data_IF_107001639402
#
_entry.id   IF_107001639402
#
_cell.length_a   1.000
_cell.length_b   1.000
_cell.length_c   1.000
_cell.angle_alpha   90.00
_cell.angle_beta   90.00
_cell.angle_gamma   90.00
#
_symmetry.space_group_name_H-M   'P 1'
#
loop_
_entity.id
_entity.type
_entity.pdbx_description
1 polymer ?
#
# COMPACT_ATOMS: atom_id res chain seq x y z
N UNK A 1 -75.20 22.72 28.08
CA UNK A 1 -74.71 22.92 26.51
C UNK A 1 -73.63 23.73 27.00
N UNK A 2 -72.72 23.78 25.68
CA UNK A 2 -71.17 24.71 25.89
C UNK A 2 -70.50 24.13 26.94
N UNK A 3 -69.37 23.74 26.01
CA UNK A 3 -67.91 23.42 26.57
C UNK A 3 -67.02 24.75 26.24
N UNK A 4 -65.63 24.98 26.70
CA UNK A 4 -64.78 25.51 26.45
C UNK A 4 -64.42 27.07 26.88
N UNK A 5 -63.56 27.50 27.90
CA UNK A 5 -61.94 27.08 27.29
C UNK A 5 -60.56 27.45 28.30
N UNK A 6 -59.76 26.30 27.90
CA UNK A 6 -59.14 25.84 28.96
C UNK A 6 -57.67 26.69 28.44
N UNK A 7 -57.24 28.36 28.91
CA UNK A 7 -56.26 28.31 28.17
C UNK A 7 -54.84 28.04 29.13
N UNK A 8 -54.21 26.92 28.83
CA UNK A 8 -52.58 26.91 29.56
C UNK A 8 -51.82 27.61 28.73
N UNK A 9 -51.27 28.53 29.43
CA UNK A 9 -49.68 29.37 29.10
C UNK A 9 -48.53 28.29 28.59
N UNK A 10 -47.87 28.82 27.72
CA UNK A 10 -46.42 28.43 26.96
C UNK A 10 -45.71 28.86 27.82
N UNK A 11 -44.39 27.73 28.78
CA UNK A 11 -43.33 28.40 29.52
C UNK A 11 -42.20 27.38 28.06
N UNK A 12 -41.50 28.31 28.06
CA UNK A 12 -39.75 28.04 27.11
C UNK A 12 -38.91 27.84 27.97
N UNK A 13 -38.37 26.88 27.75
CA UNK A 13 -37.34 26.06 28.81
C UNK A 13 -36.54 25.65 27.83
N UNK A 14 -35.24 26.05 27.34
CA UNK A 14 -34.41 25.76 26.78
C UNK A 14 -33.33 24.69 27.38
N UNK A 15 -33.47 23.42 26.59
CA UNK A 15 -32.39 22.50 26.86
C UNK A 15 -31.01 22.80 26.41
N UNK A 16 -30.09 22.92 26.88
CA UNK A 16 -28.63 22.70 26.21
C UNK A 16 -28.27 21.72 26.21
N UNK A 17 -28.34 21.17 24.60
CA UNK A 17 -28.00 19.78 24.58
C UNK A 17 -26.54 19.64 23.82
N UNK A 18 -25.68 20.61 23.98
CA UNK A 18 -24.24 20.62 22.90
C UNK A 18 -23.29 20.65 24.01
N UNK A 19 -23.00 19.58 24.74
CA UNK A 19 -21.39 19.58 25.31
C UNK A 19 -21.19 18.17 25.31
N UNK A 20 -21.64 17.13 25.25
CA UNK A 20 -21.34 15.74 25.73
C UNK A 20 -20.03 15.02 24.09
N UNK A 21 -20.62 15.13 23.01
CA UNK A 21 -19.63 15.20 22.19
C UNK A 21 -18.68 15.13 21.96
N UNK A 22 -17.84 16.09 22.55
CA UNK A 22 -16.61 16.58 22.47
C UNK A 22 -14.93 15.53 22.65
N UNK A 23 -15.91 14.73 23.78
CA UNK A 23 -14.52 14.25 24.18
C UNK A 23 -14.75 12.72 23.77
N UNK A 24 -15.78 12.26 23.17
CA UNK A 24 -15.69 10.45 22.18
C UNK A 24 -14.99 10.94 20.56
N UNK A 25 -14.76 12.06 20.26
CA UNK A 25 -13.88 11.88 19.28
C UNK A 25 -12.72 11.76 19.54
N UNK A 26 -12.10 12.34 20.19
CA UNK A 26 -10.72 12.28 20.82
C UNK A 26 -10.06 10.97 21.37
N UNK A 27 -10.63 10.33 21.83
CA UNK A 27 -10.59 8.96 21.94
C UNK A 27 -10.46 8.29 21.01
N UNK A 28 -11.42 8.04 20.41
CA UNK A 28 -11.54 7.07 18.61
C UNK A 28 -10.21 7.79 18.00
N UNK A 29 -9.92 9.16 17.67
CA UNK A 29 -9.31 9.44 17.09
C UNK A 29 -7.65 8.91 17.25
N UNK A 30 -7.64 8.70 18.53
CA UNK A 30 -6.11 7.96 19.35
C UNK A 30 -6.42 6.59 19.06
N UNK A 31 -6.85 5.86 19.04
CA UNK A 31 -7.26 4.65 18.92
C UNK A 31 -6.50 4.32 17.45
N UNK A 32 -7.92 4.63 16.34
CA UNK A 32 -7.35 4.73 15.03
C UNK A 32 -5.86 4.96 14.87
N UNK A 33 -5.18 6.02 15.72
CA UNK A 33 -3.75 6.13 15.07
C UNK A 33 -3.08 5.46 15.78
N UNK A 34 -3.35 4.41 16.76
CA UNK A 34 -2.87 3.57 17.42
C UNK A 34 -2.52 2.26 16.88
N UNK A 35 -3.77 1.91 16.29
CA UNK A 35 -4.26 0.32 15.27
C UNK A 35 -3.87 0.89 13.98
N UNK A 36 -3.44 2.04 13.32
CA UNK A 36 -2.41 2.45 11.99
C UNK A 36 -0.95 1.70 12.66
N UNK A 37 -0.49 2.73 13.17
CA UNK A 37 1.14 1.79 13.80
C UNK A 37 1.14 0.58 14.71
N UNK A 38 0.52 -0.28 14.81
CA UNK A 38 0.26 -1.54 15.52
C UNK A 38 0.34 -2.59 14.10
N UNK A 39 -0.55 -2.13 13.22
CA UNK A 39 -0.81 -3.05 11.94
C UNK A 39 0.58 -2.23 10.89
N UNK A 40 1.26 -1.54 11.45
CA UNK A 40 2.49 -1.18 10.50
C UNK A 40 3.05 -1.95 11.13
N UNK A 41 3.29 -2.45 12.59
CA UNK A 41 4.04 -3.01 12.79
C UNK A 41 4.70 -4.65 12.79
N UNK A 42 3.14 -5.43 13.50
CA UNK A 42 2.85 -6.57 12.80
C UNK A 42 3.27 -7.05 11.46
N UNK A 43 2.83 -6.09 10.25
CA UNK A 43 3.31 -6.44 8.55
C UNK A 43 5.24 -5.97 8.79
N UNK A 44 5.89 -5.72 9.11
CA UNK A 44 7.02 -5.37 9.53
C UNK A 44 7.60 -6.60 9.93
N UNK A 45 6.95 -6.84 10.38
CA UNK A 45 8.16 -8.38 11.78
C UNK A 45 7.31 -9.74 10.86
N UNK A 46 6.04 -9.76 9.95
CA UNK A 46 5.92 -10.88 8.90
C UNK A 46 7.24 -10.73 7.59
N UNK A 47 7.26 -9.73 7.31
CA UNK A 47 8.33 -9.54 6.79
C UNK A 47 9.77 -9.88 6.51
N UNK A 48 10.04 -9.78 8.03
CA UNK A 48 11.55 -9.48 8.78
C UNK A 48 11.89 -11.18 8.78
N UNK A 49 10.71 -12.12 9.06
CA UNK A 49 10.76 -13.64 9.31
C UNK A 49 11.47 -14.31 8.03
N UNK A 50 11.02 -13.52 6.53
CA UNK A 50 11.89 -14.29 5.40
C UNK A 50 12.90 -14.17 5.53
N UNK A 51 13.87 -15.20 5.78
CA UNK A 51 15.30 -15.49 6.38
C UNK A 51 16.18 -15.20 4.55
N UNK A 52 17.23 -15.13 4.84
CA UNK A 52 18.26 -14.71 3.48
C UNK A 52 18.01 -12.90 3.20
N UNK A 53 18.60 -11.85 3.20
CA UNK A 53 18.18 -11.09 2.95
C UNK A 53 17.74 -10.87 1.24
N UNK A 54 16.23 -10.98 1.12
CA UNK A 54 16.19 -10.65 -0.19
C UNK A 54 16.04 -9.27 -0.38
N UNK A 55 16.15 -8.98 -1.65
CA UNK A 55 16.70 -7.87 -2.29
C UNK A 55 15.42 -6.81 -1.45
N UNK A 56 15.60 -5.48 -0.78
CA UNK A 56 14.87 -4.70 -0.40
C UNK A 56 13.76 -4.10 -0.88
N UNK A 57 13.58 -4.77 -2.21
CA UNK A 57 12.76 -4.18 -3.13
C UNK A 57 11.19 -4.80 -2.92
N UNK A 58 11.45 -6.50 -2.82
CA UNK A 58 9.75 -7.18 -2.40
C UNK A 58 8.95 -6.36 -1.40
N UNK A 59 10.11 -6.17 -0.38
CA UNK A 59 9.22 -5.74 0.82
C UNK A 59 8.41 -4.37 0.15
N UNK A 60 9.66 -3.29 -0.21
CA UNK A 60 9.15 -1.74 -0.69
C UNK A 60 7.43 -1.98 -1.89
N UNK A 61 7.89 -3.09 -2.96
CA UNK A 61 7.27 -3.39 -3.99
C UNK A 61 5.60 -3.86 -2.99
N UNK A 62 5.69 -4.83 -2.19
CA UNK A 62 4.33 -5.42 -1.47
C UNK A 62 3.59 -4.20 -0.27
N UNK A 63 4.55 -3.47 0.17
CA UNK A 63 3.82 -1.94 0.75
C UNK A 63 3.61 -1.01 0.09
N UNK A 64 3.87 -0.95 -1.40
CA UNK A 64 3.52 0.37 -2.62
C UNK A 64 2.17 -0.66 -2.99
N UNK A 65 2.09 -1.70 -3.16
CA UNK A 65 0.86 -2.51 -3.41
C UNK A 65 -0.66 -2.46 -2.53
N UNK A 66 -0.26 -2.26 -1.21
CA UNK A 66 -1.04 -2.30 0.35
C UNK A 66 -1.76 -1.12 -0.08
N UNK A 67 -0.69 -0.22 0.35
CA UNK A 67 -0.69 1.61 -0.19
C UNK A 67 -1.70 2.01 -1.27
N UNK A 68 -1.41 1.40 -2.62
CA UNK A 68 -1.95 1.67 -3.77
C UNK A 68 -1.21 2.87 -4.30
N UNK A 69 -0.25 2.96 -3.55
CA UNK A 69 0.44 4.10 -3.77
C UNK A 69 0.99 4.67 -5.20
N UNK A 70 1.19 3.77 -6.08
CA UNK A 70 1.86 3.86 -7.47
C UNK A 70 1.13 3.28 -8.45
N UNK A 71 0.43 3.97 -9.54
CA UNK A 71 0.00 3.73 -10.76
C UNK A 71 0.10 2.22 -11.15
N UNK A 72 1.09 2.39 -11.38
CA UNK A 72 2.05 1.26 -12.00
C UNK A 72 2.07 -0.21 -12.00
N UNK A 73 1.53 -0.03 -10.48
CA UNK A 73 1.55 -1.71 -9.31
C UNK A 73 0.35 -1.85 -8.99
N UNK A 74 0.04 -3.27 -9.44
CA UNK A 74 -1.57 -3.67 -9.24
C UNK A 74 -1.54 -4.99 -8.88
N UNK A 75 -2.55 -5.16 -7.90
CA UNK A 75 -2.72 -6.75 -7.83
C UNK A 75 -3.54 -7.24 -8.95
N UNK A 76 -3.88 -8.18 -9.49
CA UNK A 76 -4.27 -8.89 -10.41
C UNK A 76 -5.39 -9.59 -9.93
N UNK A 77 -5.24 -10.16 -8.93
CA UNK A 77 -6.02 -11.47 -8.51
C UNK A 77 -6.83 -10.70 -6.72
N UNK A 78 -7.54 -11.22 -6.34
CA UNK A 78 -8.62 -10.88 -5.40
C UNK A 78 -7.65 -11.43 -4.10
N UNK A 79 -6.73 -12.88 -4.31
CA UNK A 79 -5.95 -13.44 -3.39
C UNK A 79 -4.63 -12.60 -2.95
N UNK A 80 -4.53 -11.20 -3.79
CA UNK A 80 -3.52 -10.25 -3.28
C UNK A 80 -1.79 -10.84 -3.40
N UNK A 81 -1.68 -12.35 -4.17
CA UNK A 81 -0.39 -13.13 -4.60
C UNK A 81 0.03 -12.97 -5.89
N UNK A 82 -0.74 -12.65 -6.79
CA UNK A 82 -0.49 -11.94 -7.95
C UNK A 82 -0.14 -10.33 -8.06
N UNK A 83 0.88 -9.87 -8.24
CA UNK A 83 0.81 -8.37 -8.89
C UNK A 83 1.32 -8.22 -10.47
N UNK A 84 0.96 -7.31 -11.08
CA UNK A 84 1.34 -6.79 -12.25
C UNK A 84 2.08 -5.34 -11.81
N UNK A 85 3.48 -5.11 -12.69
CA UNK A 85 4.08 -3.91 -12.73
C UNK A 85 3.90 -3.85 -14.46
N UNK A 86 3.48 -2.43 -14.60
CA UNK A 86 3.34 -1.81 -15.86
C UNK A 86 4.26 -0.76 -16.16
N UNK A 87 5.15 -0.60 -16.63
CA UNK A 87 6.16 -0.05 -16.97
C UNK A 87 6.16 0.21 -18.57
N UNK A 88 6.04 1.66 -18.74
CA UNK A 88 5.96 2.52 -20.15
C UNK A 88 7.34 2.14 -21.18
N UNK A 89 7.46 1.21 -21.94
CA UNK A 89 8.32 0.98 -22.73
C UNK A 89 9.12 2.43 -23.21
N UNK A 90 8.71 3.47 -23.87
CA UNK A 90 8.92 4.67 -24.19
C UNK A 90 9.01 5.81 -23.30
N UNK A 91 10.30 6.50 -23.46
CA UNK A 91 10.84 7.10 -22.85
C UNK A 91 10.48 8.84 -22.94
N UNK A 92 10.47 9.10 -23.90
CA UNK A 92 10.02 9.99 -24.78
C UNK A 92 8.35 10.32 -23.99
N UNK A 93 8.28 11.25 -23.60
CA UNK A 93 6.77 12.23 -22.84
C UNK A 93 6.21 11.45 -21.46
N UNK A 94 7.31 10.46 -20.96
CA UNK A 94 7.23 10.00 -19.70
C UNK A 94 6.55 10.68 -18.57
N UNK A 95 4.67 10.14 -17.74
CA UNK A 95 4.23 10.97 -16.97
C UNK A 95 5.57 10.91 -15.71
N UNK A 96 5.73 11.59 -15.07
CA UNK A 96 6.57 11.69 -13.51
C UNK A 96 5.59 10.76 -12.42
N UNK A 97 4.49 10.92 -13.01
CA UNK A 97 3.72 9.94 -11.77
C UNK A 97 4.18 8.79 -12.14
N UNK A 98 4.29 8.05 -13.32
CA UNK A 98 4.96 6.84 -13.36
C UNK A 98 6.58 6.25 -13.30
N UNK A 99 7.31 7.45 -12.85
CA UNK A 99 8.60 7.32 -12.16
C UNK A 99 8.73 7.18 -10.80
N UNK A 100 7.57 8.22 -10.15
CA UNK A 100 7.92 7.89 -8.86
C UNK A 100 7.99 6.79 -7.99
N UNK A 101 7.65 5.46 -8.43
CA UNK A 101 8.23 4.24 -8.11
C UNK A 101 9.52 3.88 -7.94
N UNK A 102 10.19 4.62 -8.72
CA UNK A 102 11.72 4.50 -9.05
C UNK A 102 12.64 5.86 -7.97
N UNK A 103 12.06 6.99 -8.08
CA UNK A 103 12.28 8.09 -7.04
C UNK A 103 11.72 7.26 -5.75
N UNK A 104 10.81 6.93 -4.81
CA UNK A 104 10.74 6.14 -3.94
C UNK A 104 11.62 5.17 -3.81
N UNK A 105 12.08 4.34 -4.63
CA UNK A 105 13.26 3.41 -4.49
C UNK A 105 14.66 3.60 -4.53
N UNK A 106 14.71 4.45 -4.91
CA UNK A 106 16.17 5.09 -4.82
C UNK A 106 16.53 6.00 -3.88
N UNK A 107 15.40 6.71 -2.91
CA UNK A 107 15.43 7.73 -1.85
C UNK A 107 15.67 6.47 -0.83
N UNK A 108 14.97 5.17 -0.89
CA UNK A 108 15.09 4.11 0.19
C UNK A 108 16.87 3.22 -0.19
N UNK A 109 17.32 3.85 -1.26
CA UNK A 109 18.62 3.42 -0.95
C UNK A 109 19.98 4.20 -1.31
N UNK A 110 19.21 5.43 -0.85
CA UNK A 110 20.47 6.57 -0.56
C UNK A 110 20.79 7.00 -1.72
N UNK A 111 20.08 7.32 -2.70
CA UNK A 111 20.48 7.48 -3.98
C UNK A 111 19.50 8.50 -4.33
N UNK A 112 20.65 9.76 -5.49
CA UNK A 112 19.53 10.96 -6.13
C UNK A 112 18.78 10.38 -7.30
N UNK A 113 17.90 10.29 -7.52
CA UNK A 113 17.09 10.29 -8.51
C UNK A 113 16.39 11.56 -9.96
N UNK A 114 17.04 11.52 -10.46
CA UNK A 114 16.69 12.72 -11.67
C UNK A 114 15.64 11.88 -13.00
N UNK A 115 14.39 12.52 -12.59
CA UNK A 115 13.34 12.07 -13.46
C UNK A 115 13.76 12.04 -14.87
N UNK A 116 13.17 10.94 -16.23
CA UNK A 116 13.70 10.65 -17.71
C UNK A 116 15.01 10.58 -17.60
N UNK A 117 16.26 11.39 -17.12
CA UNK A 117 17.49 10.42 -17.37
C UNK A 117 18.19 9.45 -16.71
N UNK A 118 17.25 8.94 -15.72
CA UNK A 118 17.53 7.76 -14.78
C UNK A 118 16.74 6.55 -14.71
N UNK A 119 15.52 6.64 -15.77
CA UNK A 119 14.31 6.15 -15.74
C UNK A 119 14.89 4.42 -16.51
N UNK A 120 15.43 4.74 -17.65
CA UNK A 120 15.88 3.62 -18.52
C UNK A 120 16.83 2.66 -17.68
N UNK A 121 17.96 3.21 -16.80
CA UNK A 121 18.83 2.44 -15.55
C UNK A 121 18.14 1.98 -14.43
N UNK A 122 17.16 2.86 -14.00
CA UNK A 122 16.21 1.86 -12.82
C UNK A 122 15.22 1.49 -13.37
N UNK A 123 14.62 1.24 -14.44
CA UNK A 123 14.08 0.17 -14.80
C UNK A 123 14.37 -1.61 -14.94
N UNK A 124 15.81 -1.10 -15.82
CA UNK A 124 16.36 -2.35 -15.92
C UNK A 124 17.05 -3.21 -14.16
N UNK A 125 17.71 -2.14 -13.49
CA UNK A 125 18.22 -2.02 -12.19
C UNK A 125 16.71 -3.00 -11.24
N UNK A 126 15.78 -2.39 -11.30
CA UNK A 126 14.49 -3.26 -10.74
C UNK A 126 14.25 -4.41 -10.79
N UNK A 127 14.17 -4.40 -12.47
CA UNK A 127 13.94 -5.76 -13.37
C UNK A 127 14.84 -6.72 -12.79
N UNK A 128 16.00 -6.67 -13.33
CA UNK A 128 17.10 -7.30 -12.34
C UNK A 128 16.64 -7.41 -10.71
N UNK A 129 16.37 -6.76 -10.29
CA UNK A 129 16.59 -7.19 -8.64
C UNK A 129 15.38 -8.07 -9.06
N UNK A 130 14.24 -7.98 -9.55
CA UNK A 130 12.91 -8.72 -9.64
C UNK A 130 13.48 -10.58 -9.52
N UNK A 131 14.03 -10.26 -10.73
CA UNK A 131 14.51 -11.52 -11.18
C UNK A 131 15.38 -12.44 -10.69
N UNK A 132 16.44 -11.90 -9.86
CA UNK A 132 17.26 -12.19 -8.75
C UNK A 132 16.62 -13.03 -7.40
N UNK A 133 15.57 -12.47 -7.30
CA UNK A 133 14.21 -12.45 -5.90
C UNK A 133 13.58 -13.80 -5.61
N UNK A 134 14.33 -14.46 -5.01
CA UNK A 134 13.59 -15.95 -4.48
C UNK A 134 12.22 -16.20 -3.94
N UNK A 135 11.82 -14.80 -3.66
CA UNK A 135 10.28 -14.49 -3.12
C UNK A 135 9.14 -14.32 -4.27
N UNK A 136 9.93 -13.57 -5.57
CA UNK A 136 8.96 -13.10 -6.68
C UNK A 136 9.13 -14.30 -7.43
N UNK A 137 8.10 -14.82 -8.61
CA UNK A 137 8.08 -15.49 -10.00
C UNK A 137 7.50 -14.65 -10.77
N UNK A 138 8.24 -14.72 -12.15
CA UNK A 138 7.55 -14.12 -13.19
C UNK A 138 6.84 -15.48 -13.75
N UNK A 139 5.08 -14.80 -13.68
CA UNK A 139 4.44 -14.92 -14.54
C UNK A 139 4.33 -14.56 -15.86
N UNK A 140 3.99 -15.17 -16.96
CA UNK A 140 3.71 -14.83 -17.76
C UNK A 140 2.65 -14.82 -18.09
N UNK A 141 1.49 -13.70 -17.91
CA UNK A 141 0.24 -13.21 -18.79
C UNK A 141 0.09 -11.99 -19.20
N UNK A 142 0.35 -12.72 -20.56
CA UNK A 142 0.36 -12.29 -21.66
C UNK A 142 1.30 -11.08 -21.63
N UNK A 143 1.34 -10.56 -23.32
CA UNK A 143 2.59 -10.21 -23.53
C UNK A 143 3.36 -8.68 -23.47
N UNK A 144 2.36 -7.34 -22.39
CA UNK A 144 2.65 -6.02 -22.21
C UNK A 144 2.82 -6.02 -20.77
N UNK A 145 2.56 -7.08 -19.86
CA UNK A 145 2.74 -6.23 -18.49
C UNK A 145 4.07 -7.28 -17.68
N UNK A 146 4.78 -7.00 -16.97
CA UNK A 146 5.44 -7.79 -15.80
C UNK A 146 4.42 -8.29 -14.93
N UNK A 147 4.24 -9.75 -14.79
CA UNK A 147 3.08 -10.27 -13.78
C UNK A 147 3.89 -11.23 -13.15
N UNK A 148 3.95 -10.86 -11.93
CA UNK A 148 4.63 -11.66 -10.65
C UNK A 148 3.52 -12.30 -9.65
N UNK A 149 4.08 -13.64 -9.20
CA UNK A 149 3.62 -14.11 -7.73
C UNK A 149 4.45 -13.90 -6.90
N UNK A 150 3.93 -13.48 -5.79
CA UNK A 150 4.74 -13.97 -4.37
C UNK A 150 4.11 -15.33 -3.79
N UNK A 151 5.87 -15.55 -3.73
CA UNK A 151 6.16 -17.23 -2.89
C UNK A 151 6.01 -17.18 -1.66
N UNK A 152 5.22 -18.18 -0.78
CA UNK A 152 5.37 -18.17 0.49
C UNK A 152 6.90 -18.71 0.88
N UNK A 153 7.17 -18.47 2.22
CA UNK A 153 8.33 -18.56 3.04
C UNK A 153 8.23 -20.35 2.46
N UNK A 154 7.31 -20.81 2.67
CA UNK A 154 7.32 -22.32 2.99
C UNK A 154 7.38 -23.28 0.95
N UNK A 155 7.32 -22.70 0.37
CA UNK A 155 7.54 -22.30 -1.48
C UNK A 155 8.97 -22.40 -1.41
N UNK A 156 9.37 -21.31 -0.98
CA UNK A 156 11.06 -20.77 -0.92
C UNK A 156 11.86 -21.80 -0.39
N UNK A 157 11.67 -22.58 0.82
CA UNK A 157 12.30 -23.64 1.39
C UNK A 157 12.37 -24.83 0.57
N UNK A 158 11.13 -25.12 0.07
CA UNK A 158 11.09 -26.66 -0.79
C UNK A 158 11.82 -26.45 -2.01
N UNK A 159 12.10 -25.38 -2.54
CA UNK A 159 12.90 -25.17 -4.04
C UNK A 159 14.44 -24.90 -3.20
N UNK A 160 14.82 -26.53 -2.78
CA UNK A 160 15.96 -26.95 -2.44
C UNK A 160 16.07 -27.79 -4.04
N UNK A 161 16.93 -26.57 -4.58
CA UNK A 161 17.50 -27.48 -5.90
C UNK A 161 18.34 -28.27 -5.59
N UNK A 162 18.25 -29.80 -6.26
CA UNK A 162 18.86 -30.82 -6.12
C UNK A 162 20.27 -30.66 -6.86
N UNK A 163 21.52 -30.41 -6.51
CA UNK A 163 22.97 -30.10 -6.89
C UNK A 163 23.26 -31.83 -7.50
#
# INVERSE_FOLDING_TARGET
MALNDNKTKSRDDGLPFWRHFSRLFVIIGCVLLWFGKYLWKISKEELIKMGRKGPKLVPFLLDGLKTKKYRNLMFENSSRLIFSLCLPHKTNKLDKRDEYIFKDWYQKNNKKYGFSKHYTVARQAMTASLRKSDYVEKILIGDSKMTYRILTSDEVKGISFPY
#
